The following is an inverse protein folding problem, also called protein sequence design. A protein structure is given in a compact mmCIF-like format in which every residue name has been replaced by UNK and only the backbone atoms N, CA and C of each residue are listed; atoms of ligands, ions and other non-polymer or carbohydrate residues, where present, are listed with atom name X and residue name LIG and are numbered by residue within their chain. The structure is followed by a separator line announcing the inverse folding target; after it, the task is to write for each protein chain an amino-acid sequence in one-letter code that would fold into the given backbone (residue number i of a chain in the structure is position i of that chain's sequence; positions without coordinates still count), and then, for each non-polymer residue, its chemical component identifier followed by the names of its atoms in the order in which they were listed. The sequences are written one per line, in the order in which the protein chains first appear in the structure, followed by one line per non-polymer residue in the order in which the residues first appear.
data_IF_542092832507
#
_entry.id   IF_542092832507
#
_cell.length_a   1.000
_cell.length_b   1.000
_cell.length_c   1.000
_cell.angle_alpha   90.00
_cell.angle_beta   90.00
_cell.angle_gamma   90.00
#
_symmetry.space_group_name_H-M   'P 1'
#
loop_
_entity.id
_entity.type
_entity.pdbx_description
1 polymer ?
#
# COMPACT_ATOMS: atom_id res chain seq x y z
N UNK A 1 -43.16 23.47 31.93
CA UNK A 1 -42.58 22.83 30.82
C UNK A 1 -41.58 23.15 29.69
N UNK A 2 -40.74 22.71 30.26
CA UNK A 2 -39.34 23.90 29.42
C UNK A 2 -37.97 23.29 30.07
N UNK A 3 -37.49 22.15 30.26
CA UNK A 3 -36.40 21.39 30.93
C UNK A 3 -36.23 20.47 29.67
N UNK A 4 -37.27 19.23 28.99
CA UNK A 4 -36.09 18.65 28.11
C UNK A 4 -36.20 19.02 26.76
N UNK A 5 -36.52 20.38 26.70
CA UNK A 5 -35.44 21.33 24.94
C UNK A 5 -34.17 21.49 25.55
N UNK A 6 -33.43 22.05 26.89
CA UNK A 6 -32.35 22.13 27.16
C UNK A 6 -31.18 21.50 27.56
N UNK A 7 -31.92 19.88 27.65
CA UNK A 7 -31.12 18.62 27.63
C UNK A 7 -30.80 18.07 26.40
N UNK A 8 -31.91 17.98 25.34
CA UNK A 8 -32.20 17.03 24.23
C UNK A 8 -31.32 17.90 22.85
N UNK A 9 -31.41 18.73 23.20
CA UNK A 9 -30.70 19.96 22.11
C UNK A 9 -28.86 19.35 22.14
N UNK A 10 -28.37 19.53 23.18
CA UNK A 10 -26.93 19.10 23.45
C UNK A 10 -26.70 17.51 23.09
N UNK A 11 -27.64 16.86 23.56
CA UNK A 11 -27.32 15.21 23.14
C UNK A 11 -27.57 15.23 21.75
N UNK A 12 -28.56 16.07 21.00
CA UNK A 12 -28.42 15.78 19.45
C UNK A 12 -27.45 16.26 18.98
N UNK A 13 -26.54 17.11 19.32
CA UNK A 13 -25.55 17.95 18.65
C UNK A 13 -24.51 16.89 18.95
N UNK A 14 -24.44 16.11 20.32
CA UNK A 14 -22.92 15.33 20.90
C UNK A 14 -23.56 13.90 20.15
N UNK A 15 -24.35 13.60 19.07
CA UNK A 15 -24.48 12.34 18.19
C UNK A 15 -24.28 12.91 17.35
N UNK A 16 -24.84 13.48 16.42
CA UNK A 16 -24.41 14.32 15.32
C UNK A 16 -22.56 14.04 15.12
N UNK A 17 -21.89 14.61 16.04
CA UNK A 17 -20.31 14.91 15.98
C UNK A 17 -20.08 13.84 15.93
N UNK A 18 -20.71 12.63 16.83
CA UNK A 18 -20.09 10.94 17.14
C UNK A 18 -20.77 10.54 15.98
N UNK A 19 -21.81 10.88 14.78
CA UNK A 19 -22.06 10.55 13.39
C UNK A 19 -21.39 10.69 12.37
N UNK A 20 -20.48 12.09 12.59
CA UNK A 20 -20.08 12.93 11.97
C UNK A 20 -18.58 12.01 12.18
N UNK A 21 -17.57 12.10 12.98
CA UNK A 21 -16.26 11.31 13.38
C UNK A 21 -16.52 9.76 13.05
N UNK A 22 -17.54 8.94 12.98
CA UNK A 22 -17.73 8.20 12.32
C UNK A 22 -18.26 7.61 11.08
N UNK A 23 -18.76 8.58 10.39
CA UNK A 23 -18.50 8.64 8.95
C UNK A 23 -17.01 8.85 7.89
N UNK A 24 -16.49 10.24 9.37
CA UNK A 24 -15.52 10.53 8.56
C UNK A 24 -14.47 9.69 8.46
N UNK A 25 -14.65 8.34 9.57
CA UNK A 25 -13.43 7.35 9.72
C UNK A 25 -13.34 6.30 8.32
N UNK A 26 -14.13 6.88 7.52
CA UNK A 26 -14.21 5.90 6.02
C UNK A 26 -13.01 5.95 5.02
N UNK A 27 -12.96 7.26 5.16
CA UNK A 27 -11.75 7.78 4.35
C UNK A 27 -9.88 7.32 4.66
N UNK A 28 -9.92 6.62 5.39
CA UNK A 28 -8.84 5.77 5.47
C UNK A 28 -8.87 4.03 5.22
N UNK A 29 -9.26 4.30 4.36
CA UNK A 29 -8.89 3.02 3.62
C UNK A 29 -7.65 2.96 3.12
N UNK A 30 -6.74 2.81 3.54
CA UNK A 30 -5.47 2.56 2.88
C UNK A 30 -5.36 1.93 1.69
N UNK A 31 -5.33 2.47 0.65
CA UNK A 31 -4.98 1.59 -0.73
C UNK A 31 -4.13 0.41 -0.30
N UNK A 32 -4.91 -0.60 0.00
CA UNK A 32 -4.54 -2.07 0.70
C UNK A 32 -3.95 -2.56 -0.28
N UNK A 33 -2.22 -1.91 -0.21
CA UNK A 33 -1.13 -2.75 -1.39
C UNK A 33 -0.87 -4.09 -1.21
N UNK A 34 -1.52 -4.90 -1.87
CA UNK A 34 -1.49 -6.52 -1.88
C UNK A 34 0.14 -6.76 -1.87
N UNK A 35 -0.15 -7.17 -0.47
CA UNK A 35 1.55 -7.75 -0.04
C UNK A 35 1.88 -9.27 -1.02
N UNK A 36 2.99 -9.32 -1.81
CA UNK A 36 3.13 -10.72 -2.23
C UNK A 36 4.62 -10.61 -1.76
N UNK A 37 5.05 -11.88 -1.81
CA UNK A 37 6.03 -13.04 -1.43
C UNK A 37 7.30 -12.63 -2.48
N UNK A 38 8.48 -12.42 -1.93
CA UNK A 38 10.06 -12.59 -3.09
C UNK A 38 9.62 -13.82 -3.86
N UNK A 39 8.75 -14.50 -4.02
CA UNK A 39 9.40 -15.86 -4.85
C UNK A 39 7.67 -15.96 -5.85
N UNK A 40 7.06 -15.02 -5.54
CA UNK A 40 5.84 -14.37 -6.53
C UNK A 40 6.49 -12.91 -7.46
N UNK A 41 7.10 -12.13 -6.37
CA UNK A 41 7.74 -11.19 -7.14
C UNK A 41 9.11 -11.58 -8.30
N UNK A 42 9.91 -12.32 -8.11
CA UNK A 42 10.31 -13.10 -8.83
C UNK A 42 9.82 -13.80 -9.85
N UNK A 43 8.50 -14.55 -9.63
CA UNK A 43 7.78 -15.03 -11.04
C UNK A 43 7.34 -14.26 -11.78
N UNK A 44 7.26 -12.26 -11.25
CA UNK A 44 6.71 -11.54 -12.37
C UNK A 44 8.01 -11.15 -12.79
N UNK A 45 8.45 -11.51 -12.78
CA UNK A 45 9.94 -10.57 -13.09
C UNK A 45 10.75 -11.56 -14.35
N UNK A 46 10.14 -12.94 -13.96
CA UNK A 46 10.68 -14.15 -15.52
C UNK A 46 9.46 -13.81 -16.26
N UNK A 47 8.10 -13.49 -15.87
CA UNK A 47 7.15 -13.47 -16.82
C UNK A 47 7.01 -12.19 -17.55
N UNK A 48 8.34 -11.34 -17.48
CA UNK A 48 8.29 -9.79 -17.93
C UNK A 48 7.25 -9.06 -17.55
N UNK A 49 6.67 -9.10 -16.21
CA UNK A 49 5.00 -8.98 -15.88
C UNK A 49 5.55 -7.33 -14.93
N UNK A 50 6.80 -6.89 -14.72
CA UNK A 50 7.42 -5.90 -13.93
C UNK A 50 8.17 -5.44 -14.56
N UNK A 51 7.60 -3.77 -14.65
CA UNK A 51 7.97 -2.77 -15.49
C UNK A 51 9.24 -1.81 -14.27
N UNK A 52 8.42 -1.49 -13.14
CA UNK A 52 9.29 -0.96 -11.99
C UNK A 52 9.47 -0.98 -10.56
N UNK A 53 10.12 -0.91 -10.03
CA UNK A 53 10.57 -0.99 -8.50
C UNK A 53 11.19 0.16 -7.68
N UNK A 54 10.15 -0.23 -6.91
CA UNK A 54 10.41 1.36 -5.77
C UNK A 54 11.07 0.93 -4.06
N UNK A 55 11.72 1.52 -4.06
CA UNK A 55 12.46 1.49 -2.47
C UNK A 55 12.22 2.86 -1.97
N UNK A 56 11.20 2.39 -0.72
CA UNK A 56 11.15 3.85 -0.18
C UNK A 56 12.28 3.95 1.45
N UNK A 57 12.68 5.00 1.68
CA UNK A 57 12.79 5.55 2.82
C UNK A 57 12.77 4.82 4.11
N UNK A 58 11.49 3.94 4.24
CA UNK A 58 11.16 2.98 5.17
C UNK A 58 11.14 1.85 5.35
N UNK A 59 12.40 1.18 3.94
CA UNK A 59 13.20 0.01 3.55
C UNK A 59 12.18 -1.04 2.92
N UNK A 60 10.43 -0.31 3.01
CA UNK A 60 9.57 -1.27 2.10
C UNK A 60 10.24 -1.24 0.81
N UNK A 61 9.99 -2.29 -0.18
CA UNK A 61 10.05 -2.07 -1.64
C UNK A 61 8.89 -2.57 -2.21
N UNK A 62 8.36 -1.77 -3.72
CA UNK A 62 7.21 -1.59 -4.44
C UNK A 62 7.80 -2.19 -5.32
N UNK A 63 6.59 -2.73 -5.98
CA UNK A 63 6.91 -3.41 -7.81
C UNK A 63 5.70 -3.00 -8.14
N UNK A 64 5.88 -1.98 -9.14
CA UNK A 64 4.85 -2.25 -10.40
C UNK A 64 4.69 -2.58 -11.47
N UNK A 65 3.50 -3.36 -11.59
CA UNK A 65 3.66 -4.36 -12.68
C UNK A 65 2.91 -3.53 -13.93
N UNK A 66 3.24 -4.01 -15.88
CA UNK A 66 3.20 -3.42 -16.71
C UNK A 66 1.71 -3.26 -16.94
N UNK A 67 0.69 -3.82 -16.22
CA UNK A 67 -0.69 -3.83 -16.10
C UNK A 67 -0.78 -2.59 -15.10
N UNK A 68 -0.16 -2.04 -14.91
CA UNK A 68 -0.30 -0.48 -14.04
C UNK A 68 -0.62 -0.84 -12.26
N UNK A 69 -0.64 -1.98 -12.25
CA UNK A 69 -0.63 -2.61 -10.79
C UNK A 69 0.30 -2.29 -9.82
N UNK A 70 0.31 -2.01 -8.49
CA UNK A 70 1.19 -1.61 -7.79
C UNK A 70 1.37 -2.54 -6.59
N UNK A 71 2.20 -3.57 -6.00
CA UNK A 71 2.28 -4.46 -5.12
C UNK A 71 3.27 -4.22 -4.07
N UNK A 72 3.04 -4.01 -2.92
CA UNK A 72 4.17 -4.26 -2.05
C UNK A 72 5.12 -5.69 -1.25
N UNK A 73 6.24 -5.24 -1.61
CA UNK A 73 6.79 -6.55 -1.48
C UNK A 73 7.08 -6.96 0.44
N UNK A 74 6.38 -8.47 0.34
CA UNK A 74 6.38 -8.81 1.85
C UNK A 74 8.34 -8.45 2.08
N UNK A 75 8.46 -7.53 2.70
CA UNK A 75 9.92 -7.99 3.83
C UNK A 75 10.08 -8.52 5.29
N UNK A 76 10.63 -9.97 4.63
CA UNK A 76 11.60 -10.45 5.69
C UNK A 76 12.52 -9.96 6.56
N UNK A 77 12.21 -9.56 7.30
CA UNK A 77 12.85 -8.60 8.31
C UNK A 77 14.56 -9.12 8.71
N UNK A 78 15.26 -8.13 8.38
CA UNK A 78 16.60 -8.45 8.25
C UNK A 78 17.12 -8.92 6.82
N UNK A 79 16.31 -9.12 5.96
CA UNK A 79 16.93 -8.80 4.70
C UNK A 79 17.17 -8.07 3.49
N UNK A 80 17.88 -7.35 3.28
CA UNK A 80 18.12 -6.03 2.58
C UNK A 80 16.69 -7.24 0.65
N UNK A 81 15.71 -7.33 0.58
CA UNK A 81 15.35 -8.09 -0.30
C UNK A 81 15.39 -7.24 -1.94
N UNK A 82 15.69 -6.00 -2.02
CA UNK A 82 16.23 -5.25 -3.07
C UNK A 82 17.27 -6.20 -3.74
N UNK A 83 18.44 -6.97 -2.80
CA UNK A 83 19.22 -7.62 -3.43
C UNK A 83 19.09 -8.97 -3.85
N UNK A 84 18.07 -9.63 -3.41
CA UNK A 84 17.71 -11.21 -3.92
C UNK A 84 16.57 -10.96 -5.06
N UNK A 85 15.94 -9.88 -4.70
CA UNK A 85 14.87 -9.17 -6.02
C UNK A 85 15.73 -8.63 -7.02
N UNK A 86 16.95 -7.87 -6.81
CA UNK A 86 17.71 -7.10 -8.10
C UNK A 86 18.48 -8.76 -9.00
N UNK A 87 18.87 -9.04 -8.51
CA UNK A 87 19.42 -10.96 -8.87
C UNK A 87 18.04 -11.47 -10.04
N UNK A 88 16.40 -11.07 -9.21
CA UNK A 88 16.06 -11.98 -10.31
C UNK A 88 15.45 -10.99 -11.74
N UNK A 89 15.80 -9.60 -10.72
CA UNK A 89 15.54 -8.53 -12.24
C UNK A 89 16.44 -8.67 -13.38
N UNK A 90 17.84 -8.67 -12.75
CA UNK A 90 18.92 -8.97 -14.04
C UNK A 90 18.46 -10.44 -14.79
N UNK A 91 17.78 -11.32 -14.35
CA UNK A 91 17.78 -12.59 -15.32
C UNK A 91 16.72 -12.09 -15.90
N UNK A 92 15.94 -11.15 -16.05
CA UNK A 92 15.00 -10.57 -16.88
C UNK A 92 14.80 -9.82 -18.04
N UNK A 93 16.24 -9.60 -17.59
CA UNK A 93 16.65 -8.78 -19.32
C UNK A 93 16.48 -8.49 -20.57
N UNK A 94 16.20 -10.17 -20.76
CA UNK A 94 14.98 -10.05 -21.96
C UNK A 94 13.50 -9.53 -22.08
N UNK A 95 13.13 -8.79 -21.14
CA UNK A 95 12.05 -8.36 -20.65
C UNK A 95 11.85 -6.83 -21.16
N UNK A 96 13.47 -6.46 -21.67
CA UNK A 96 13.16 -4.74 -21.37
C UNK A 96 13.67 -4.32 -20.21
N UNK A 97 13.59 -2.77 -20.29
CA UNK A 97 14.76 -2.06 -18.86
C UNK A 97 13.30 -2.01 -18.04
N UNK A 98 13.92 -2.32 -16.56
CA UNK A 98 13.30 -2.30 -15.55
C UNK A 98 13.86 -0.79 -14.86
N UNK A 99 12.98 0.10 -14.44
CA UNK A 99 13.06 1.00 -14.01
C UNK A 99 13.47 0.68 -11.76
N UNK A 100 14.14 1.45 -11.82
CA UNK A 100 14.39 1.17 -10.16
C UNK A 100 15.20 2.87 -9.76
N UNK A 101 13.74 2.70 -8.72
CA UNK A 101 13.76 4.62 -8.08
C UNK A 101 14.25 4.27 -6.53
N UNK A 102 14.48 4.89 -5.63
CA UNK A 102 14.17 5.18 -4.52
C UNK A 102 13.65 6.38 -4.41
N UNK A 103 12.09 6.25 -3.68
CA UNK A 103 11.52 6.99 -3.03
C UNK A 103 11.24 7.70 -1.26
#
# INVERSE_FOLDING_TARGET
MKLTKFVLVPLIMFLLVLLYFYLNKQEYQQIAWQEISVIEAQEYAKNCKVADTAETNDGYTYITLRDGSRKKLKNYKGVSQVGVFKQALNSAQNCGPIKFSIE
#
